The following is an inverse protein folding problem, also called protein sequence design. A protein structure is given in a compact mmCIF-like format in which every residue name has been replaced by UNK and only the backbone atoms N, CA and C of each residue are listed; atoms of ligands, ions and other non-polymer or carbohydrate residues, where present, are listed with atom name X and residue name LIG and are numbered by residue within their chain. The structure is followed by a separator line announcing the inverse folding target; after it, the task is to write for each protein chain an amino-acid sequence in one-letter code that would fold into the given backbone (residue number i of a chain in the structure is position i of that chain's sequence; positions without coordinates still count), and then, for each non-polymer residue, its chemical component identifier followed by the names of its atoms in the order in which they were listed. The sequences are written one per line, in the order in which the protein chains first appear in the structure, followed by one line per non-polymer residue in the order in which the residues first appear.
data_IF_949669912639
#
_entry.id   IF_949669912639
#
_cell.length_a   1.000
_cell.length_b   1.000
_cell.length_c   1.000
_cell.angle_alpha   90.00
_cell.angle_beta   90.00
_cell.angle_gamma   90.00
#
_symmetry.space_group_name_H-M   'P 1'
#
loop_
_entity.id
_entity.type
_entity.pdbx_description
1 polymer ?
#
# COMPACT_ATOMS: atom_id res chain seq x y z
N UNK A 1 31.43 32.26 9.96
CA UNK A 1 30.99 31.20 10.20
C UNK A 1 30.15 30.31 9.23
N UNK A 2 30.59 29.50 8.35
CA UNK A 2 30.41 28.60 7.59
C UNK A 2 28.82 28.22 8.25
N UNK A 3 27.67 28.75 6.94
CA UNK A 3 26.15 27.67 7.43
C UNK A 3 26.02 26.42 7.04
N UNK A 4 27.14 26.44 6.34
CA UNK A 4 27.34 24.35 6.39
C UNK A 4 26.75 23.25 6.94
N UNK A 5 26.47 23.52 8.10
CA UNK A 5 25.44 22.63 8.95
C UNK A 5 23.89 22.69 8.78
N UNK A 6 23.43 24.14 8.23
CA UNK A 6 22.31 24.46 7.92
C UNK A 6 21.90 23.43 6.56
N UNK A 7 22.49 23.74 5.63
CA UNK A 7 22.86 23.15 4.53
C UNK A 7 23.10 21.42 4.76
N UNK A 8 24.04 21.36 5.49
CA UNK A 8 23.89 19.70 5.61
C UNK A 8 22.60 18.99 6.39
N UNK A 9 21.50 19.87 7.15
CA UNK A 9 20.96 19.01 7.64
C UNK A 9 19.53 19.08 6.76
N UNK A 10 19.75 20.40 5.80
CA UNK A 10 18.35 19.99 4.83
C UNK A 10 18.88 19.24 3.60
N UNK A 11 20.00 19.04 3.31
CA UNK A 11 20.67 18.03 2.49
C UNK A 11 20.13 16.88 2.75
N UNK A 12 20.15 16.47 4.28
CA UNK A 12 20.14 15.15 5.24
C UNK A 12 18.82 14.81 5.03
N UNK A 13 17.66 15.93 5.26
CA UNK A 13 16.46 15.90 5.23
C UNK A 13 15.89 14.96 4.14
N UNK A 14 15.85 15.85 2.84
CA UNK A 14 15.82 15.85 1.59
C UNK A 14 16.50 14.42 0.82
N UNK A 15 17.52 13.97 1.78
CA UNK A 15 18.07 12.66 1.37
C UNK A 15 17.46 11.65 2.38
N UNK A 16 16.63 11.55 3.09
CA UNK A 16 15.92 10.78 3.68
C UNK A 16 14.62 10.45 3.19
N UNK A 17 13.91 11.49 2.57
CA UNK A 17 12.57 11.74 2.14
C UNK A 17 12.82 11.07 0.41
N UNK A 18 14.15 11.18 -0.27
CA UNK A 18 14.39 10.62 -1.82
C UNK A 18 14.57 9.05 -1.69
N UNK A 19 15.37 8.83 -0.39
CA UNK A 19 15.20 7.15 0.02
C UNK A 19 14.34 6.57 0.46
N UNK A 20 13.64 7.16 1.45
CA UNK A 20 12.28 6.63 1.31
C UNK A 20 11.07 6.41 0.57
N UNK A 21 11.29 7.82 -0.56
CA UNK A 21 10.64 7.31 -1.62
C UNK A 21 10.84 6.50 -2.90
N UNK A 22 12.33 6.33 -2.90
CA UNK A 22 12.62 5.01 -3.91
C UNK A 22 12.73 3.64 -3.52
N UNK A 23 12.51 3.76 -2.00
CA UNK A 23 12.44 2.01 -1.07
C UNK A 23 10.91 1.99 -1.51
N UNK A 24 10.41 3.13 -1.45
CA UNK A 24 8.58 2.77 -1.29
C UNK A 24 8.16 2.46 -3.08
N UNK A 25 8.93 3.51 -4.10
CA UNK A 25 8.88 2.85 -5.51
C UNK A 25 9.01 1.29 -5.54
N UNK A 26 10.34 0.41 -5.19
CA UNK A 26 11.05 -0.56 -5.29
C UNK A 26 9.56 -1.61 -4.59
N UNK A 27 9.29 -1.22 -3.55
CA UNK A 27 8.80 -2.36 -2.85
C UNK A 27 7.14 -2.46 -3.40
N UNK A 28 6.64 -1.39 -4.03
CA UNK A 28 5.49 -1.59 -4.57
C UNK A 28 5.25 -2.66 -5.93
N UNK A 29 6.27 -2.41 -6.71
CA UNK A 29 6.68 -3.28 -7.80
C UNK A 29 7.27 -4.88 -7.44
N UNK A 30 7.76 -5.22 -6.30
CA UNK A 30 8.16 -6.04 -5.52
C UNK A 30 6.92 -7.37 -4.72
N UNK A 31 6.79 -8.50 -5.89
CA UNK A 31 6.32 -9.42 -4.60
C UNK A 31 6.35 -10.38 -3.63
N UNK A 32 5.19 -10.38 -2.80
CA UNK A 32 5.32 -10.75 -1.69
C UNK A 32 6.24 -11.76 -1.11
N UNK A 33 6.36 -12.84 -1.88
CA UNK A 33 7.71 -13.64 -1.55
C UNK A 33 8.90 -13.46 -1.74
N UNK A 34 8.97 -12.14 -2.17
CA UNK A 34 10.10 -11.51 -2.79
C UNK A 34 10.88 -11.08 -1.45
N UNK A 35 9.58 -10.01 -0.68
CA UNK A 35 10.35 -9.05 0.79
C UNK A 35 10.65 -10.00 1.75
N UNK A 36 11.88 -8.68 1.93
CA UNK A 36 12.85 -9.26 3.13
C UNK A 36 13.53 -10.62 2.87
N UNK A 37 13.84 -10.74 1.64
CA UNK A 37 14.40 -12.05 0.72
C UNK A 37 13.54 -13.55 1.36
N UNK A 38 12.29 -13.38 1.62
CA UNK A 38 10.83 -14.63 1.38
C UNK A 38 11.17 -15.27 2.71
N UNK A 39 11.74 -15.04 3.79
CA UNK A 39 11.84 -15.81 5.12
C UNK A 39 10.40 -15.61 5.77
N UNK A 40 9.75 -14.15 5.83
CA UNK A 40 8.45 -13.33 6.08
C UNK A 40 7.23 -14.80 5.40
N UNK A 41 7.23 -15.02 3.63
CA UNK A 41 7.04 -15.77 2.88
C UNK A 41 6.67 -16.88 3.40
N UNK A 42 7.65 -17.91 3.85
CA UNK A 42 7.74 -18.94 4.03
C UNK A 42 6.96 -19.38 6.27
N UNK A 43 7.40 -18.09 6.48
CA UNK A 43 6.15 -18.29 7.41
C UNK A 43 4.85 -18.69 7.78
N UNK A 44 4.96 -17.60 6.33
CA UNK A 44 2.97 -17.30 6.12
C UNK A 44 2.69 -18.58 5.34
N UNK A 45 3.63 -19.42 4.42
CA UNK A 45 3.06 -20.77 4.09
C UNK A 45 3.00 -21.73 5.23
N UNK A 46 3.87 -21.72 6.42
CA UNK A 46 3.66 -22.30 7.18
C UNK A 46 2.40 -22.61 8.08
N UNK A 47 2.23 -21.40 8.61
CA UNK A 47 1.00 -20.63 9.39
C UNK A 47 -0.60 -21.45 8.22
N UNK A 48 -0.18 -20.94 6.96
CA UNK A 48 -1.65 -21.48 5.91
C UNK A 48 -1.56 -22.60 5.53
N UNK A 49 -1.03 -23.33 5.73
CA UNK A 49 -0.70 -24.88 6.10
C UNK A 49 -1.60 -25.88 7.36
N UNK A 50 -1.12 -25.09 8.58
CA UNK A 50 -1.77 -24.72 9.93
C UNK A 50 -3.21 -24.60 9.94
N UNK A 51 -3.27 -23.51 8.94
CA UNK A 51 -5.41 -23.50 9.00
C UNK A 51 -5.93 -23.72 7.96
N UNK A 52 -4.89 -24.74 6.73
CA UNK A 52 -5.70 -25.83 5.86
C UNK A 52 -6.68 -27.06 6.52
N UNK A 53 -5.88 -27.01 7.63
CA UNK A 53 -6.46 -28.42 8.84
C UNK A 53 -7.91 -27.87 9.40
N UNK A 54 -7.76 -26.55 9.60
CA UNK A 54 -9.28 -26.28 10.30
C UNK A 54 -9.87 -25.51 8.99
N UNK A 55 -9.59 -25.18 8.27
CA UNK A 55 -10.55 -25.03 6.79
C UNK A 55 -11.01 -26.16 6.37
N UNK A 56 -10.34 -27.42 6.10
CA UNK A 56 -11.44 -28.42 5.67
C UNK A 56 -12.69 -28.39 7.53
N UNK A 57 -12.52 -28.77 8.12
CA UNK A 57 -13.25 -28.59 9.32
C UNK A 57 -14.30 -27.62 9.26
N UNK A 58 -14.26 -26.46 9.35
CA UNK A 58 -15.28 -25.68 8.37
C UNK A 58 -15.99 -25.82 7.19
N UNK A 59 -14.80 -26.44 6.01
CA UNK A 59 -15.59 -27.18 4.65
C UNK A 59 -16.87 -28.16 5.09
N UNK A 60 -16.57 -29.09 5.79
CA UNK A 60 -17.91 -29.91 6.14
C UNK A 60 -18.96 -29.13 6.91
N UNK A 61 -18.52 -27.96 7.82
CA UNK A 61 -19.35 -27.19 8.71
C UNK A 61 -20.15 -26.82 7.34
N UNK A 62 -19.64 -26.25 6.94
CA UNK A 62 -20.51 -25.41 5.88
C UNK A 62 -21.55 -26.05 4.51
N UNK A 63 -21.10 -26.87 4.60
CA UNK A 63 -21.96 -27.91 3.57
C UNK A 63 -22.87 -28.45 4.05
N UNK A 64 -23.00 -29.02 5.57
CA UNK A 64 -23.53 -29.42 6.19
C UNK A 64 -24.83 -28.00 6.54
N UNK A 65 -24.28 -26.96 6.93
CA UNK A 65 -25.47 -26.22 7.07
C UNK A 65 -25.98 -25.22 5.40
N UNK A 66 -25.23 -25.81 4.57
CA UNK A 66 -25.98 -25.45 3.07
C UNK A 66 -26.83 -26.47 2.81
N UNK A 67 -26.89 -27.45 2.94
CA UNK A 67 -27.58 -29.28 3.14
C UNK A 67 -29.27 -28.56 3.83
N UNK A 68 -29.07 -28.89 5.26
CA UNK A 68 -29.76 -27.64 6.21
C UNK A 68 -30.43 -27.05 5.47
N UNK A 69 -30.18 -25.48 5.46
CA UNK A 69 -30.79 -24.74 4.80
C UNK A 69 -31.55 -24.81 3.41
N UNK A 70 -31.23 -26.15 2.59
CA UNK A 70 -31.87 -26.54 1.32
C UNK A 70 -32.97 -27.42 1.67
N UNK A 71 -32.52 -28.40 3.14
CA UNK A 71 -33.68 -29.23 3.25
C UNK A 71 -34.90 -29.16 4.00
N UNK A 72 -35.07 -27.45 4.15
CA UNK A 72 -36.25 -26.91 4.65
C UNK A 72 -37.49 -27.24 3.80
N UNK A 73 -37.45 -27.35 2.35
CA UNK A 73 -38.49 -27.91 1.37
C UNK A 73 -37.96 -29.14 1.20
N UNK A 74 -38.39 -30.73 1.81
CA UNK A 74 -38.31 -31.66 1.65
C UNK A 74 -38.48 -32.12 -0.18
N UNK A 75 -39.29 -31.36 -0.75
CA UNK A 75 -39.60 -31.34 -1.57
C UNK A 75 -38.11 -31.28 -2.81
N UNK A 76 -37.63 -30.39 -2.55
CA UNK A 76 -36.41 -30.32 -3.38
C UNK A 76 -35.17 -30.94 -3.19
N UNK A 77 -34.85 -32.09 -2.02
CA UNK A 77 -33.88 -33.27 -2.09
C UNK A 77 -34.29 -34.44 -2.51
N UNK A 78 -35.60 -34.54 -3.59
CA UNK A 78 -36.05 -35.65 -4.43
C UNK A 78 -35.86 -35.80 -5.74
N UNK A 79 -34.68 -33.91 -6.11
CA UNK A 79 -34.44 -33.63 -7.37
C UNK A 79 -32.74 -33.86 -7.22
N UNK A 80 -32.55 -35.00 -8.19
CA UNK A 80 -30.52 -35.53 -8.12
C UNK A 80 -29.89 -34.55 -8.60
N UNK A 81 -30.44 -33.44 -9.32
CA UNK A 81 -30.17 -32.14 -9.56
C UNK A 81 -29.24 -31.29 -8.28
N UNK A 82 -30.09 -31.00 -7.61
CA UNK A 82 -29.57 -30.21 -6.14
C UNK A 82 -28.92 -30.42 -5.87
N UNK A 83 -28.57 -32.07 -4.99
CA UNK A 83 -27.37 -33.13 -4.28
C UNK A 83 -26.20 -32.93 -5.34
N UNK A 84 -26.21 -32.79 -6.64
CA UNK A 84 -24.99 -32.70 -8.06
C UNK A 84 -24.22 -31.17 -7.51
N UNK A 85 -25.32 -30.44 -7.30
CA UNK A 85 -25.00 -28.89 -7.08
C UNK A 85 -24.39 -28.72 -5.81
N UNK A 86 -24.31 -29.27 -4.48
CA UNK A 86 -23.99 -29.10 -3.37
C UNK A 86 -22.91 -30.08 -3.96
N UNK A 87 -22.52 -31.04 -4.28
CA UNK A 87 -21.39 -31.60 -4.80
C UNK A 87 -19.92 -30.98 -5.23
N UNK A 88 -21.07 -30.38 -6.38
CA UNK A 88 -20.06 -29.13 -6.95
C UNK A 88 -19.24 -27.90 -6.24
N UNK A 89 -20.24 -27.52 -5.43
CA UNK A 89 -19.66 -26.58 -4.13
C UNK A 89 -18.69 -26.82 -3.55
N UNK A 90 -18.68 -28.14 -2.86
CA UNK A 90 -18.22 -28.80 -2.55
C UNK A 90 -17.11 -29.39 -3.02
N UNK A 91 -16.60 -29.53 -3.71
CA UNK A 91 -15.07 -30.01 -5.07
C UNK A 91 -14.80 -28.25 -4.83
N UNK A 92 -15.33 -27.41 -5.49
CA UNK A 92 -14.87 -26.41 -5.89
C UNK A 92 -14.28 -25.70 -4.37
N UNK A 93 -15.04 -25.92 -3.59
CA UNK A 93 -14.52 -25.36 -1.99
C UNK A 93 -13.17 -26.22 -1.47
N UNK A 94 -13.47 -27.33 -1.63
CA UNK A 94 -11.98 -28.08 -1.27
C UNK A 94 -11.11 -28.06 -2.07
N UNK A 95 -10.74 -27.51 -3.51
CA UNK A 95 -9.95 -26.94 -4.13
C UNK A 95 -9.48 -25.40 -3.94
N UNK A 96 -10.42 -24.80 -3.68
CA UNK A 96 -10.14 -23.13 -2.83
C UNK A 96 -9.53 -23.17 -1.73
N UNK A 97 -9.89 -24.10 -0.39
CA UNK A 97 -8.76 -24.51 0.42
C UNK A 97 -7.66 -25.14 0.20
N UNK A 98 -7.10 -26.05 -0.77
CA UNK A 98 -6.00 -26.76 -0.73
C UNK A 98 -4.94 -25.58 -1.94
N UNK A 99 -5.89 -25.27 -2.72
CA UNK A 99 -4.69 -24.41 -3.59
C UNK A 99 -4.72 -22.28 -3.18
N UNK A 100 -5.35 -22.49 -1.87
CA UNK A 100 -6.11 -20.64 -1.59
C UNK A 100 -4.52 -20.14 -1.49
N UNK A 101 -3.51 -20.43 -1.22
CA UNK A 101 -2.03 -19.90 -1.00
C UNK A 101 -1.79 -19.49 -2.94
N UNK A 102 -2.05 -20.20 -3.23
CA UNK A 102 -1.59 -20.20 -4.80
C UNK A 102 -2.12 -18.86 -5.23
N UNK A 103 -3.79 -19.51 -5.51
CA UNK A 103 -5.02 -18.18 -5.98
C UNK A 103 -4.35 -16.86 -5.35
N UNK A 104 -4.24 -16.86 -3.90
CA UNK A 104 -3.63 -15.45 -3.68
C UNK A 104 -2.44 -14.79 -4.61
N UNK A 105 -1.69 -15.71 -4.57
CA UNK A 105 -0.55 -15.15 -5.68
C UNK A 105 -0.38 -15.12 -6.35
N UNK A 106 -1.55 -15.86 -7.20
CA UNK A 106 -2.07 -15.10 -8.66
C UNK A 106 -2.69 -14.50 -8.89
N UNK A 107 -3.67 -13.77 -7.64
CA UNK A 107 -4.59 -12.38 -8.04
C UNK A 107 -3.49 -11.40 -7.75
N UNK A 108 -2.68 -11.43 -6.87
CA UNK A 108 -0.98 -10.59 -6.67
C UNK A 108 -0.49 -10.51 -7.73
N UNK A 109 -0.03 -11.33 -8.78
CA UNK A 109 0.49 -10.92 -9.83
C UNK A 109 -0.35 -10.47 -11.04
N UNK A 110 -1.36 -10.71 -11.11
CA UNK A 110 -2.54 -10.45 -12.29
C UNK A 110 -2.43 -8.50 -11.57
N UNK A 111 -2.14 -8.06 -10.56
CA UNK A 111 -2.54 -6.70 -9.94
C UNK A 111 -1.45 -6.32 -10.26
N UNK A 112 -0.02 -7.15 -10.21
CA UNK A 112 1.08 -6.22 -9.88
C UNK A 112 1.82 -6.28 -11.40
N UNK A 113 1.01 -6.66 -12.46
CA UNK A 113 0.65 -6.45 -14.01
C UNK A 113 0.15 -5.40 -14.22
N UNK A 114 -0.84 -4.93 -13.85
CA UNK A 114 -1.33 -3.36 -13.78
C UNK A 114 -0.31 -2.45 -13.19
N UNK A 115 0.32 -2.84 -11.73
CA UNK A 115 1.09 -1.74 -11.31
C UNK A 115 2.39 -1.49 -12.53
N UNK A 116 3.11 -3.01 -13.17
CA UNK A 116 4.36 -2.44 -13.60
C UNK A 116 3.82 -1.82 -15.08
N UNK A 117 2.92 -1.88 -15.48
CA UNK A 117 2.13 -1.14 -16.83
C UNK A 117 1.71 0.24 -16.67
N UNK A 118 1.40 0.61 -15.62
CA UNK A 118 1.29 2.14 -14.92
C UNK A 118 2.65 2.67 -14.66
N UNK A 119 3.78 1.74 -14.08
CA UNK A 119 4.82 1.84 -13.61
C UNK A 119 6.04 2.72 -15.11
N UNK A 120 5.53 1.85 -16.11
CA UNK A 120 5.85 1.87 -17.42
C UNK A 120 5.53 2.89 -18.20
N UNK A 121 4.55 3.32 -18.27
CA UNK A 121 3.80 4.31 -19.12
C UNK A 121 4.18 5.38 -18.88
N UNK A 122 5.26 5.50 -17.29
CA UNK A 122 5.25 7.78 -17.11
C UNK A 122 6.84 7.56 -16.83
N UNK A 123 7.73 7.93 -17.08
CA UNK A 123 9.40 7.52 -16.74
C UNK A 123 9.34 7.92 -15.72
N UNK A 124 8.50 7.29 -13.93
CA UNK A 124 9.16 6.97 -12.95
C UNK A 124 8.77 8.22 -11.93
N UNK A 125 9.13 8.76 -10.51
CA UNK A 125 8.68 9.20 -9.52
C UNK A 125 9.71 10.93 -9.65
N UNK A 126 10.60 10.79 -10.59
CA UNK A 126 11.51 12.13 -10.53
C UNK A 126 11.20 13.15 -10.06
N UNK A 127 9.49 13.79 -10.27
CA UNK A 127 9.43 15.11 -10.59
C UNK A 127 8.69 15.31 -8.53
N UNK A 128 8.86 13.70 -7.99
CA UNK A 128 8.42 13.99 -6.50
C UNK A 128 9.93 13.86 -6.04
N UNK A 129 11.26 14.09 -6.51
CA UNK A 129 12.09 13.85 -5.72
C UNK A 129 12.42 15.29 -5.36
N UNK A 130 13.54 16.14 -4.16
CA UNK A 130 13.46 17.43 -3.68
C UNK A 130 14.74 17.63 -3.39
N UNK A 131 15.34 18.58 -3.71
CA UNK A 131 16.46 18.73 -3.59
C UNK A 131 17.19 20.58 -3.40
N UNK A 132 17.50 21.05 -2.55
CA UNK A 132 17.84 22.20 -1.99
C UNK A 132 18.17 22.92 -3.21
N UNK A 133 18.16 23.64 -4.07
CA UNK A 133 18.01 25.13 -5.09
C UNK A 133 19.98 25.63 -4.69
N UNK A 134 20.52 25.32 -5.60
CA UNK A 134 21.72 26.52 -5.21
C UNK A 134 21.49 27.84 -5.09
N UNK A 135 20.64 28.76 -5.74
CA UNK A 135 20.78 29.88 -4.91
C UNK A 135 19.97 29.67 -3.59
N UNK A 136 19.49 29.22 -2.73
CA UNK A 136 18.76 29.19 -1.69
C UNK A 136 20.25 28.84 -1.14
N UNK A 137 20.94 27.60 -1.46
CA UNK A 137 22.37 26.99 -0.70
C UNK A 137 23.34 28.51 -0.56
N UNK A 138 23.51 29.17 -1.56
CA UNK A 138 24.48 30.53 -1.08
C UNK A 138 24.11 31.66 -0.74
N UNK A 139 22.43 31.46 -0.66
CA UNK A 139 21.69 32.92 -0.01
C UNK A 139 21.65 32.35 1.62
N UNK A 140 21.96 31.27 1.94
CA UNK A 140 22.05 30.30 3.69
C UNK A 140 23.40 30.67 3.73
N UNK A 141 24.25 30.68 3.11
CA UNK A 141 26.02 30.94 3.59
C UNK A 141 26.18 32.35 3.55
N UNK A 142 25.27 33.10 3.25
CA UNK A 142 25.82 33.93 3.27
C UNK A 142 25.63 35.22 4.41
N UNK A 143 24.44 34.45 5.11
CA UNK A 143 23.55 34.60 6.25
C UNK A 143 24.68 35.18 7.41
N UNK A 144 24.50 36.35 7.81
CA UNK A 144 24.99 36.78 9.04
C UNK A 144 24.79 36.14 10.63
N UNK A 145 25.97 35.60 11.41
CA UNK A 145 25.53 34.94 12.38
C UNK A 145 24.25 35.58 13.45
N UNK A 146 23.92 36.28 13.87
CA UNK A 146 22.90 36.76 14.59
C UNK A 146 21.55 36.42 13.49
N UNK A 147 21.44 36.47 12.79
CA UNK A 147 20.49 35.93 11.26
C UNK A 147 20.46 34.27 11.43
N UNK A 148 21.32 33.57 11.61
CA UNK A 148 21.15 32.33 11.39
C UNK A 148 20.40 31.43 12.34
N UNK A 149 20.85 31.98 13.30
CA UNK A 149 19.57 31.15 14.53
C UNK A 149 18.25 31.16 14.60
N UNK A 150 17.42 31.98 13.87
CA UNK A 150 15.89 32.17 13.77
C UNK A 150 15.96 30.99 12.55
N UNK A 151 16.86 31.30 11.71
CA UNK A 151 16.93 30.39 10.27
C UNK A 151 17.53 28.69 10.78
N UNK A 152 18.46 28.76 11.64
CA UNK A 152 18.07 27.27 12.35
C UNK A 152 17.04 26.71 13.02
N UNK A 153 16.41 27.05 13.86
CA UNK A 153 14.80 26.87 14.29
C UNK A 153 13.94 26.26 13.21
N UNK A 154 14.27 27.46 12.23
CA UNK A 154 13.46 27.04 11.38
C UNK A 154 13.46 25.94 9.97
N UNK A 155 14.84 25.63 9.86
CA UNK A 155 15.16 24.26 9.30
C UNK A 155 15.47 22.98 9.97
N UNK A 156 15.24 23.15 11.31
CA UNK A 156 15.18 22.29 12.08
C UNK A 156 13.86 21.75 12.77
N UNK A 157 12.96 22.32 12.91
CA UNK A 157 11.25 22.08 12.69
C UNK A 157 11.00 21.40 11.44
N UNK A 158 12.09 21.91 9.86
CA UNK A 158 10.97 21.72 8.38
C UNK A 158 11.91 20.33 8.60
N UNK A 159 13.26 19.90 9.08
CA UNK A 159 13.31 18.39 8.79
C UNK A 159 13.08 17.66 9.57
N UNK A 160 12.40 17.84 10.31
CA UNK A 160 11.82 17.09 11.23
C UNK A 160 10.47 16.76 10.89
N UNK A 161 9.77 17.52 10.56
CA UNK A 161 8.80 17.17 9.95
C UNK A 161 8.74 16.37 8.73
N UNK A 162 9.62 16.44 7.37
CA UNK A 162 9.71 16.07 6.06
C UNK A 162 10.66 15.19 6.35
N UNK A 163 11.06 14.53 7.79
CA UNK A 163 11.58 12.59 8.22
C UNK A 163 10.28 11.94 8.58
N UNK A 164 9.52 12.65 9.42
CA UNK A 164 8.13 12.09 10.07
C UNK A 164 7.53 11.72 8.90
N UNK A 165 7.49 12.46 7.98
CA UNK A 165 6.44 12.49 6.40
C UNK A 165 6.82 11.73 5.73
N UNK A 166 7.97 11.50 5.31
CA UNK A 166 8.95 10.29 5.02
C UNK A 166 8.82 8.74 5.66
N UNK A 167 8.52 8.64 6.71
CA UNK A 167 8.44 7.68 7.61
C UNK A 167 7.07 7.36 7.43
N UNK A 168 5.80 7.99 7.49
CA UNK A 168 4.67 7.82 7.43
C UNK A 168 3.92 6.83 6.01
N UNK A 169 4.93 8.10 4.89
CA UNK A 169 4.57 7.18 3.83
C UNK A 169 5.61 5.86 3.77
N UNK A 170 6.23 5.84 3.81
CA UNK A 170 6.90 4.40 3.93
C UNK A 170 6.13 3.32 4.73
N UNK A 171 5.83 3.57 5.96
CA UNK A 171 4.79 2.58 6.76
C UNK A 171 3.54 1.86 6.93
N UNK A 172 3.21 3.22 5.45
CA UNK A 172 1.98 2.79 4.64
C UNK A 172 2.17 1.48 4.08
N UNK A 173 3.14 1.55 3.31
CA UNK A 173 3.08 0.69 2.21
C UNK A 173 3.44 -1.23 2.72
N UNK A 174 4.55 -0.79 3.86
CA UNK A 174 4.89 -1.70 4.79
C UNK A 174 2.95 -2.51 4.97
N UNK A 175 2.68 -1.74 5.61
CA UNK A 175 1.33 -2.26 6.44
C UNK A 175 0.92 -2.49 5.00
N UNK A 176 0.82 -2.71 3.86
CA UNK A 176 -0.07 -3.65 2.90
C UNK A 176 0.39 -4.34 2.87
N UNK A 177 1.79 -4.93 2.99
CA UNK A 177 2.32 -6.13 2.56
C UNK A 177 1.88 -6.84 4.20
N UNK A 178 2.28 -6.54 5.57
CA UNK A 178 1.11 -7.25 6.02
C UNK A 178 -0.05 -7.71 6.23
N UNK A 179 -1.03 -6.45 5.50
CA UNK A 179 -2.28 -7.30 5.08
C UNK A 179 -2.55 -8.46 4.36
N UNK A 180 -1.23 -8.60 2.99
CA UNK A 180 -1.18 -9.30 1.90
C UNK A 180 -0.89 -10.60 2.76
N UNK A 181 -0.24 -10.83 3.54
CA UNK A 181 0.26 -12.11 4.20
C UNK A 181 -0.75 -12.62 5.27
N UNK A 182 -1.56 -11.50 5.94
CA UNK A 182 -2.67 -11.80 6.97
C UNK A 182 -3.86 -12.65 6.21
N UNK A 183 -3.93 -12.15 4.86
CA UNK A 183 -5.24 -12.63 3.90
C UNK A 183 -4.76 -14.14 3.65
N UNK A 184 -3.21 -14.20 3.12
CA UNK A 184 -2.64 -15.68 2.53
C UNK A 184 -2.42 -16.81 3.88
N UNK A 185 -2.79 -15.76 4.71
CA UNK A 185 -2.70 -16.85 6.23
C UNK A 185 -3.42 -17.66 6.23
N UNK A 186 -4.67 -16.47 6.30
CA UNK A 186 -5.78 -16.88 6.64
C UNK A 186 -7.22 -18.01 5.31
N UNK A 187 -6.63 -17.35 4.04
CA UNK A 187 -7.28 -17.86 2.70
C UNK A 187 -7.62 -18.93 3.13
N UNK A 188 -7.52 -20.36 3.48
CA UNK A 188 -8.02 -21.37 3.85
C UNK A 188 -9.73 -21.65 4.45
N UNK A 189 -9.46 -20.94 5.48
CA UNK A 189 -10.66 -20.11 6.56
C UNK A 189 -11.30 -19.89 5.82
N UNK A 190 -11.29 -18.75 5.47
CA UNK A 190 -12.46 -17.79 4.72
C UNK A 190 -12.99 -18.49 3.30
N UNK A 191 -12.18 -19.25 1.94
CA UNK A 191 -12.07 -19.93 1.21
C UNK A 191 -13.45 -21.35 1.56
N UNK A 192 -13.32 -21.74 2.59
CA UNK A 192 -14.12 -22.91 2.90
C UNK A 192 -15.77 -22.60 2.59
N UNK A 193 -15.56 -21.02 2.97
CA UNK A 193 -17.28 -20.58 3.05
C UNK A 193 -17.66 -21.09 1.75
N UNK A 194 -17.28 -21.22 0.73
CA UNK A 194 -17.96 -21.58 -0.81
C UNK A 194 -18.51 -23.08 -0.52
N UNK A 195 -18.11 -23.63 0.37
CA UNK A 195 -18.79 -25.00 0.65
C UNK A 195 -20.59 -25.15 0.53
N UNK A 196 -20.96 -23.66 1.42
CA UNK A 196 -22.65 -23.71 1.30
C UNK A 196 -22.90 -22.34 0.77
N UNK A 197 -23.99 -22.42 0.15
CA UNK A 197 -24.86 -21.49 -1.01
C UNK A 197 -24.89 -21.05 -0.11
N UNK A 198 -25.47 -20.68 1.09
CA UNK A 198 -25.53 -19.60 2.25
C UNK A 198 -24.53 -18.64 2.41
N UNK A 199 -23.17 -19.54 2.58
CA UNK A 199 -21.78 -18.89 3.62
C UNK A 199 -21.05 -18.12 2.42
N UNK A 200 -21.54 -18.56 1.10
CA UNK A 200 -20.37 -18.22 -0.41
C UNK A 200 -20.49 -16.86 -0.34
N UNK A 201 -21.28 -15.62 0.04
CA UNK A 201 -21.07 -14.60 0.57
C UNK A 201 -19.99 -14.34 1.27
N UNK A 202 -19.55 -15.10 2.19
CA UNK A 202 -18.00 -14.66 2.97
C UNK A 202 -17.11 -14.40 2.41
N UNK A 203 -16.68 -15.92 1.75
CA UNK A 203 -15.55 -16.23 0.86
C UNK A 203 -15.66 -15.35 -0.54
N UNK A 204 -16.69 -14.92 -0.86
CA UNK A 204 -16.59 -13.52 -2.00
C UNK A 204 -15.95 -12.22 -1.63
N UNK A 205 -16.66 -11.84 -0.24
CA UNK A 205 -16.60 -10.61 0.15
C UNK A 205 -14.65 -10.47 0.38
N UNK A 206 -14.09 -11.60 0.87
CA UNK A 206 -12.80 -12.36 1.34
C UNK A 206 -12.02 -11.74 0.36
N UNK A 207 -12.44 -12.36 -0.90
CA UNK A 207 -11.65 -12.10 -2.59
C UNK A 207 -11.35 -11.05 -2.73
N UNK A 208 -12.89 -10.05 -2.73
CA UNK A 208 -12.93 -9.04 -2.77
C UNK A 208 -12.03 -8.24 -2.08
N UNK A 209 -12.09 -8.18 -0.76
CA UNK A 209 -11.43 -7.67 -0.19
C UNK A 209 -9.62 -7.39 -0.28
N UNK A 210 -9.69 -8.65 -0.34
CA UNK A 210 -7.91 -9.16 -1.52
C UNK A 210 -7.50 -8.57 -1.84
N UNK A 211 -8.59 -8.56 -3.08
CA UNK A 211 -8.29 -7.95 -4.36
C UNK A 211 -7.39 -6.27 -4.52
N UNK A 212 -8.99 -5.93 -3.61
CA UNK A 212 -8.65 -4.43 -2.69
C UNK A 212 -7.61 -4.18 -2.28
N UNK A 213 -6.81 -5.03 -1.72
CA UNK A 213 -5.10 -4.74 -1.00
C UNK A 213 -4.23 -4.96 -2.02
N UNK A 214 -4.60 -5.67 -2.94
CA UNK A 214 -3.42 -6.16 -4.11
C UNK A 214 -3.82 -4.58 -5.21
N UNK A 215 -4.27 -4.04 -5.19
CA UNK A 215 -4.93 -2.90 -6.47
C UNK A 215 -4.57 -1.80 -5.16
N UNK A 216 -4.03 -1.82 -4.03
CA UNK A 216 -3.86 -0.27 -3.08
C UNK A 216 -2.96 -0.17 -3.82
N UNK A 217 -1.76 -1.29 -3.92
CA UNK A 217 -0.56 -0.64 -4.83
C UNK A 217 -0.48 0.21 -6.33
N UNK A 218 -1.31 -0.45 -7.13
CA UNK A 218 -1.97 0.21 -8.62
C UNK A 218 -2.03 2.31 -8.34
N UNK A 219 -3.05 1.86 -7.27
CA UNK A 219 -3.45 3.29 -6.53
C UNK A 219 -2.77 4.20 -6.41
N UNK A 220 -1.44 3.74 -5.51
CA UNK A 220 -0.42 4.56 -5.18
C UNK A 220 0.76 5.12 -6.00
N UNK A 221 0.67 4.35 -7.01
CA UNK A 221 1.54 4.37 -7.71
C UNK A 221 0.97 5.84 -9.14
N UNK A 222 -0.13 5.34 -9.25
CA UNK A 222 -1.14 6.23 -9.94
C UNK A 222 -1.15 7.63 -9.42
N UNK A 223 -1.11 7.63 -8.05
CA UNK A 223 -1.12 8.93 -7.16
C UNK A 223 0.03 9.32 -7.20
N UNK A 224 1.39 8.71 -7.49
CA UNK A 224 2.84 9.21 -7.23
C UNK A 224 2.68 9.81 -8.71
N UNK A 225 2.39 9.26 -9.67
CA UNK A 225 2.44 9.79 -10.84
C UNK A 225 1.83 11.08 -11.21
N UNK A 226 0.36 10.78 -10.71
CA UNK A 226 -0.79 12.36 -11.30
C UNK A 226 0.12 13.37 -9.89
N UNK A 227 1.01 12.88 -8.54
CA UNK A 227 1.71 14.03 -8.50
C UNK A 227 2.81 14.15 -8.80
N UNK A 228 3.89 13.55 -9.60
CA UNK A 228 5.18 13.78 -10.37
C UNK A 228 4.49 14.81 -11.23
N UNK A 229 3.90 15.10 -11.63
CA UNK A 229 3.17 15.85 -12.94
C UNK A 229 2.60 17.07 -12.37
N UNK A 230 1.55 16.91 -11.25
CA UNK A 230 1.39 18.13 -10.51
C UNK A 230 2.60 18.84 -10.17
N UNK A 231 3.55 18.47 -9.39
CA UNK A 231 4.60 18.88 -8.82
C UNK A 231 6.08 19.33 -9.84
N UNK A 232 6.07 18.95 -11.03
CA UNK A 232 6.26 19.66 -12.28
C UNK A 232 5.79 20.78 -13.06
N UNK A 233 4.58 21.03 -12.62
CA UNK A 233 4.05 22.41 -12.82
C UNK A 233 4.21 23.40 -11.74
N UNK A 234 4.41 23.16 -10.65
CA UNK A 234 4.63 24.56 -9.37
C UNK A 234 6.24 24.84 -9.31
N UNK A 235 6.41 26.16 -10.29
CA UNK A 235 7.72 26.90 -10.26
C UNK A 235 7.93 27.72 -8.84
N UNK A 236 8.88 26.95 -8.26
CA UNK A 236 9.05 27.80 -6.53
C UNK A 236 9.61 29.36 -6.80
N UNK A 237 9.09 30.26 -6.80
CA UNK A 237 9.19 31.76 -6.78
C UNK A 237 9.61 32.04 -5.67
N UNK A 238 11.14 32.68 -5.73
CA UNK A 238 11.83 33.07 -4.64
C UNK A 238 11.34 34.05 -4.12
N UNK A 239 10.39 34.40 -3.08
CA UNK A 239 9.78 35.17 -2.49
C UNK A 239 10.45 36.94 -2.23
N UNK A 240 10.50 37.90 -2.55
CA UNK A 240 11.18 38.93 -1.96
C UNK A 240 10.97 38.81 -0.63
N UNK A 241 12.04 38.96 -0.06
CA UNK A 241 12.26 39.50 1.59
C UNK A 241 13.30 38.46 1.91
N UNK A 242 13.61 38.87 3.64
CA UNK A 242 14.92 38.07 4.53
C UNK A 242 14.99 37.03 3.92
N UNK A 243 16.53 36.46 4.20
CA UNK A 243 16.70 35.05 3.75
C UNK A 243 15.93 33.91 4.62
N UNK A 244 15.93 34.05 5.93
CA UNK A 244 15.22 33.47 6.72
C UNK A 244 13.06 33.35 5.93
N UNK A 245 12.85 34.65 5.69
CA UNK A 245 11.48 34.88 5.13
C UNK A 245 11.31 33.59 3.89
N UNK A 246 12.33 33.78 3.26
CA UNK A 246 12.71 32.71 1.53
C UNK A 246 12.18 31.32 1.87
N UNK A 247 13.79 31.19 3.08
CA UNK A 247 13.68 29.73 3.40
C UNK A 247 12.07 28.83 4.01
N UNK A 248 12.12 29.88 4.66
CA UNK A 248 10.56 29.64 5.23
C UNK A 248 9.59 29.24 4.41
N UNK A 249 9.23 30.16 3.30
CA UNK A 249 7.83 30.31 1.96
C UNK A 249 8.81 28.75 0.96
N UNK A 250 9.95 28.19 1.05
CA UNK A 250 10.41 27.47 0.50
C UNK A 250 9.91 26.31 1.21
N UNK A 251 10.54 25.82 2.39
CA UNK A 251 10.79 24.59 3.17
C UNK A 251 8.86 24.42 3.02
N UNK A 252 7.90 25.58 3.59
CA UNK A 252 6.37 25.38 3.69
C UNK A 252 5.72 24.43 2.57
N UNK A 253 6.36 24.73 0.96
CA UNK A 253 6.07 24.58 0.01
C UNK A 253 6.22 23.46 0.04
N UNK A 254 7.34 23.11 0.26
CA UNK A 254 7.82 21.51 -0.10
C UNK A 254 7.37 20.80 1.17
N UNK A 255 6.85 21.26 2.45
CA UNK A 255 6.20 20.05 3.36
C UNK A 255 5.22 20.36 2.83
N UNK A 256 4.65 21.30 2.36
CA UNK A 256 2.73 21.66 1.51
C UNK A 256 2.77 20.18 0.70
N UNK A 257 3.42 19.82 -0.48
CA UNK A 257 3.77 18.90 -1.43
C UNK A 257 3.85 17.61 -1.41
N UNK A 258 5.23 17.21 -0.06
CA UNK A 258 5.26 16.26 0.75
C UNK A 258 3.75 15.76 1.24
N UNK A 259 3.28 16.59 2.23
CA UNK A 259 2.10 16.64 2.91
C UNK A 259 1.01 15.78 1.85
N UNK A 260 1.03 16.67 0.77
CA UNK A 260 0.03 16.19 -0.21
C UNK A 260 0.21 14.68 -0.68
N UNK A 261 1.20 14.34 -1.08
CA UNK A 261 2.02 13.09 -1.53
C UNK A 261 1.44 11.78 -0.44
N UNK A 262 2.14 12.16 0.94
CA UNK A 262 1.66 11.30 1.81
C UNK A 262 0.10 11.15 2.15
N UNK A 263 -1.06 12.71 2.32
CA UNK A 263 -2.08 12.06 1.78
C UNK A 263 -2.89 11.21 0.75
N UNK A 264 -1.81 11.32 -0.49
CA UNK A 264 -2.82 10.80 -1.22
C UNK A 264 -2.38 9.17 -1.15
N UNK A 265 -1.05 8.90 -0.84
CA UNK A 265 -0.43 7.64 -0.44
C UNK A 265 -1.34 6.73 0.62
N UNK A 266 -1.43 7.48 1.89
CA UNK A 266 -2.09 6.74 2.46
C UNK A 266 -3.99 6.74 2.32
N UNK A 267 -4.70 8.13 1.27
CA UNK A 267 -5.53 7.65 0.93
C UNK A 267 -6.26 6.58 -0.27
N UNK A 268 -5.39 5.95 -0.81
CA UNK A 268 -5.19 5.14 -1.71
C UNK A 268 -6.71 3.60 -1.40
N UNK A 269 -6.19 3.30 0.38
CA UNK A 269 -6.90 2.26 0.89
C UNK A 269 -8.25 2.64 0.89
N UNK A 270 -9.13 3.68 1.07
CA UNK A 270 -9.85 4.49 1.02
C UNK A 270 -10.55 4.44 -0.41
N UNK A 271 -9.85 5.06 -1.77
CA UNK A 271 -9.90 4.87 -2.75
C UNK A 271 -11.00 3.76 -3.45
N UNK A 272 -9.69 2.62 -2.98
CA UNK A 272 -9.74 0.86 -3.32
C UNK A 272 -11.67 0.65 -3.03
N UNK A 273 -11.59 0.90 -1.67
CA UNK A 273 -12.63 0.32 -1.22
C UNK A 273 -13.84 1.01 -1.47
N UNK A 274 -13.80 2.23 -1.72
CA UNK A 274 -14.97 3.25 -2.57
C UNK A 274 -15.53 2.18 -4.13
N UNK A 275 -14.41 2.31 -4.96
CA UNK A 275 -14.16 1.35 -5.74
C UNK A 275 -14.72 0.29 -6.13
N UNK A 276 -14.77 -0.97 -4.79
CA UNK A 276 -15.32 -2.04 -5.28
C UNK A 276 -16.75 -2.10 -4.19
N UNK A 277 -17.17 -0.70 -3.63
CA UNK A 277 -18.16 -0.78 -2.56
C UNK A 277 -18.04 -1.84 -1.99
N UNK A 278 -16.93 -1.32 -0.56
CA UNK A 278 -17.04 -1.66 0.32
C UNK A 278 -16.59 -0.83 1.85
#
# INVERSE_FOLDING_TARGET
MDNNWIIDNLNYAFGVWNDKLTEMWSLLTQSPQAFKGGTIWQTIQTVNGAMQGIGYGLLVLFLAIGIFRSSASFRDFQRPEHVLRHFIYFVMAKLAVTYGIDLMVDIFMVCAGIISAAAGSVGGIDGATVSLPAEMATAIEDVGFLASIPLWLVTLLGCLVITVLAFLMILTVYGRFFKLYLYAALSPVALASFAGEGTSQMGRAFLKSYMGVCLEGAVIVLACIVFSAFAASDTVVLGSGSVVTQVWGYLGEVIFNMLVLVGLVKGADRVVREMFGM
#
